data_IF_332780714928
#
_entry.id   IF_332780714928
#
_cell.length_a   1.000
_cell.length_b   1.000
_cell.length_c   1.000
_cell.angle_alpha   90.00
_cell.angle_beta   90.00
_cell.angle_gamma   90.00
#
_symmetry.space_group_name_H-M   'P 1'
#
loop_
_entity.id
_entity.type
_entity.pdbx_description
1 polymer ?
#
# COMPACT_ATOMS: atom_id res chain seq x y z
N UNK A 1 -6.69 -0.46 6.43
CA UNK A 1 -6.40 -1.80 6.28
C UNK A 1 -6.69 -2.11 5.00
N UNK A 2 -5.71 -2.71 3.93
CA UNK A 2 -6.10 -3.66 3.12
C UNK A 2 -7.72 -3.95 2.66
N UNK A 3 -8.13 -4.64 3.86
CA UNK A 3 -9.80 -5.67 4.07
C UNK A 3 -10.30 -4.29 4.65
N UNK A 4 -10.18 -3.33 4.56
CA UNK A 4 -11.04 -2.02 4.98
C UNK A 4 -12.63 -2.08 4.37
N UNK A 5 -14.17 -2.04 5.01
CA UNK A 5 -14.99 -2.03 4.36
C UNK A 5 -15.39 -2.62 2.94
N UNK A 6 -14.97 -4.45 3.07
CA UNK A 6 -15.34 -5.29 2.12
C UNK A 6 -14.71 -6.65 2.96
N UNK A 7 -15.34 -8.04 2.31
CA UNK A 7 -14.96 -8.72 2.46
C UNK A 7 -13.63 -9.42 1.52
N UNK A 8 -13.34 -9.89 1.89
CA UNK A 8 -11.77 -10.20 1.33
C UNK A 8 -11.08 -11.58 1.08
N UNK A 9 -10.50 -11.76 -0.43
CA UNK A 9 -9.86 -12.82 0.30
C UNK A 9 -8.00 -12.34 0.03
N UNK A 10 -7.30 -13.09 0.23
CA UNK A 10 -5.88 -12.87 0.40
C UNK A 10 -4.70 -14.05 -0.60
N UNK A 11 -4.53 -12.94 -1.36
CA UNK A 11 -2.99 -14.18 -1.43
C UNK A 11 -1.24 -14.12 -1.25
N UNK A 12 -0.92 -14.39 -0.72
CA UNK A 12 0.52 -14.09 0.27
C UNK A 12 1.47 -15.16 -0.83
N UNK A 13 2.02 -14.68 -0.99
CA UNK A 13 3.86 -14.85 -1.61
C UNK A 13 4.75 -14.87 -0.82
N UNK A 14 5.52 -16.25 -0.51
CA UNK A 14 6.84 -16.35 0.11
C UNK A 14 8.13 -16.29 -1.18
N UNK A 15 8.79 -15.66 -1.11
CA UNK A 15 9.62 -15.67 -2.63
C UNK A 15 11.40 -16.25 -2.06
N UNK A 16 11.70 -16.61 -2.81
CA UNK A 16 13.41 -16.75 -2.78
C UNK A 16 14.37 -15.58 -2.53
N UNK A 17 14.86 -14.92 -1.74
CA UNK A 17 15.66 -13.93 -1.87
C UNK A 17 16.62 -13.27 -2.77
N UNK A 18 15.83 -12.96 -3.81
CA UNK A 18 16.85 -13.11 -4.81
C UNK A 18 15.97 -11.00 -5.75
N UNK A 19 16.46 -10.58 -5.08
CA UNK A 19 15.45 -8.88 -5.49
C UNK A 19 14.96 -8.68 -6.73
N UNK A 20 16.00 -8.65 -7.79
CA UNK A 20 15.06 -8.77 -8.99
C UNK A 20 14.53 -9.30 -9.41
N UNK A 21 14.46 -10.92 -9.73
CA UNK A 21 13.32 -11.29 -9.84
C UNK A 21 12.47 -11.72 -9.04
N UNK A 22 12.07 -11.11 -8.06
CA UNK A 22 10.85 -11.05 -7.30
C UNK A 22 10.33 -9.49 -7.66
N UNK A 23 11.25 -8.62 -8.22
CA UNK A 23 10.44 -7.83 -8.52
C UNK A 23 10.16 -8.01 -10.12
N UNK A 24 10.73 -8.29 -11.09
CA UNK A 24 9.99 -9.03 -12.39
C UNK A 24 8.73 -9.66 -11.96
N UNK A 25 8.70 -10.84 -11.00
CA UNK A 25 7.57 -11.17 -10.16
C UNK A 25 6.39 -10.53 -10.21
N UNK A 26 6.82 -9.70 -8.88
CA UNK A 26 6.33 -8.45 -8.75
C UNK A 26 5.16 -7.56 -9.87
N UNK A 27 5.80 -6.93 -11.05
CA UNK A 27 5.01 -6.73 -12.07
C UNK A 27 4.27 -7.83 -12.68
N UNK A 28 4.61 -8.95 -12.70
CA UNK A 28 3.47 -10.14 -13.46
C UNK A 28 2.09 -10.11 -12.22
N UNK A 29 2.63 -10.58 -10.98
CA UNK A 29 1.33 -10.23 -9.72
C UNK A 29 0.25 -9.08 -10.08
N UNK A 30 0.90 -7.57 -9.84
CA UNK A 30 0.11 -6.99 -9.82
C UNK A 30 -0.54 -6.41 -11.18
N UNK A 31 0.04 -6.56 -12.42
CA UNK A 31 -0.36 -6.80 -13.66
C UNK A 31 -1.99 -8.28 -14.18
N UNK A 32 -1.87 -9.10 -13.66
CA UNK A 32 -2.81 -9.93 -13.21
C UNK A 32 -3.50 -9.93 -12.25
N UNK A 33 -3.32 -8.81 -11.14
CA UNK A 33 -4.47 -9.26 -10.28
C UNK A 33 -5.45 -7.40 -10.50
N UNK A 34 -4.16 -6.41 -11.01
CA UNK A 34 -5.22 -5.38 -11.43
C UNK A 34 -6.84 -5.27 -11.56
N UNK A 35 -7.42 -6.44 -12.48
CA UNK A 35 -9.10 -5.85 -12.52
C UNK A 35 -9.66 -6.28 -11.60
N UNK A 36 -9.17 -6.84 -10.21
CA UNK A 36 -9.96 -7.21 -9.24
C UNK A 36 -10.04 -5.79 -7.73
N UNK A 37 -9.15 -5.09 -8.66
CA UNK A 37 -9.10 -3.81 -7.28
C UNK A 37 -8.11 -4.17 -5.99
N UNK A 38 -6.90 -4.90 -6.27
CA UNK A 38 -6.37 -5.47 -5.38
C UNK A 38 -5.39 -4.47 -4.05
N UNK A 39 -5.35 -4.40 -2.88
CA UNK A 39 -4.65 -3.48 -2.28
C UNK A 39 -3.41 -4.59 -1.64
N UNK A 40 -2.42 -3.84 -1.61
CA UNK A 40 -0.85 -4.31 -1.21
C UNK A 40 -1.49 -4.30 -0.01
N UNK A 41 -0.52 -5.43 0.80
CA UNK A 41 0.00 -5.13 2.67
C UNK A 41 1.06 -4.77 3.05
N UNK A 42 0.72 -3.57 3.25
CA UNK A 42 1.58 -2.50 3.68
C UNK A 42 3.25 -2.62 4.30
N UNK A 43 3.12 -4.31 5.04
CA UNK A 43 4.19 -4.66 5.14
C UNK A 43 5.20 -5.56 4.36
N UNK A 44 4.71 -5.81 3.11
CA UNK A 44 5.37 -6.56 1.89
C UNK A 44 5.55 -5.37 1.54
N UNK A 45 6.25 -6.59 -0.23
CA UNK A 45 6.86 -6.09 -1.06
C UNK A 45 5.73 -6.09 -2.03
N UNK A 46 5.72 -4.31 -2.86
CA UNK A 46 4.82 -4.15 -3.87
C UNK A 46 5.52 -3.00 -4.78
N UNK A 47 4.77 -2.67 -6.22
CA UNK A 47 5.51 -1.86 -7.08
C UNK A 47 4.61 -0.44 -6.81
N UNK A 48 3.35 -0.49 -6.71
CA UNK A 48 1.97 0.34 -6.58
C UNK A 48 3.00 1.55 -5.82
N UNK A 49 2.79 2.86 -6.26
CA UNK A 49 2.84 4.04 -5.47
C UNK A 49 1.75 5.05 -4.93
N UNK A 50 2.35 5.86 -3.95
CA UNK A 50 1.06 6.78 -3.22
C UNK A 50 -0.42 7.05 -4.42
N UNK A 51 0.37 7.69 -5.20
CA UNK A 51 -1.03 8.04 -5.71
C UNK A 51 -2.34 7.00 -6.37
N UNK A 52 -1.98 5.65 -6.70
CA UNK A 52 -2.81 4.68 -6.95
C UNK A 52 -3.53 3.83 -5.72
N UNK A 53 -2.75 3.87 -4.22
CA UNK A 53 -3.02 3.55 -3.11
C UNK A 53 -3.83 4.82 -2.55
N UNK A 54 -4.06 5.93 -3.15
CA UNK A 54 -5.01 6.76 -2.01
C UNK A 54 -5.86 6.67 -2.50
N UNK A 55 -6.61 6.28 -3.57
CA UNK A 55 -7.81 6.52 -4.49
C UNK A 55 -8.04 5.04 -3.88
N UNK A 56 -7.34 4.19 -3.45
CA UNK A 56 -8.37 2.82 -3.39
C UNK A 56 -8.42 2.83 -1.56
N UNK A 57 -8.27 3.94 -1.07
CA UNK A 57 -9.02 4.03 0.46
C UNK A 57 -9.25 5.32 1.02
N UNK A 58 -11.50 4.85 1.20
CA UNK A 58 -11.74 5.96 1.00
C UNK A 58 -11.89 6.68 2.19
N UNK A 59 -11.49 6.21 3.13
CA UNK A 59 -11.12 6.98 4.76
C UNK A 59 -9.72 7.21 4.54
N UNK A 60 -8.88 7.84 3.52
CA UNK A 60 -7.34 8.58 3.66
C UNK A 60 -7.92 9.96 4.19
N UNK A 61 -8.96 10.78 3.59
CA UNK A 61 -8.68 11.97 3.86
C UNK A 61 -8.87 12.05 5.56
N UNK A 62 -9.80 11.02 6.46
CA UNK A 62 -10.11 10.91 7.71
C UNK A 62 -8.35 10.89 8.27
N UNK A 63 -7.64 9.74 7.64
CA UNK A 63 -6.29 9.14 8.55
C UNK A 63 -5.58 10.49 8.48
N UNK A 64 -5.75 11.13 7.33
CA UNK A 64 -4.89 12.36 7.21
C UNK A 64 -5.13 13.63 8.38
N UNK A 65 -6.57 13.76 8.53
CA UNK A 65 -6.90 14.53 9.50
C UNK A 65 -6.66 14.15 10.51
N UNK A 66 -6.84 13.00 10.98
CA UNK A 66 -6.25 12.11 12.54
C UNK A 66 -4.49 12.92 12.83
N UNK A 67 -3.77 12.55 11.67
CA UNK A 67 -2.32 13.04 11.67
C UNK A 67 -1.97 13.94 12.24
N UNK A 68 -2.86 14.60 11.25
CA UNK A 68 -2.64 16.84 11.49
C UNK A 68 -2.87 16.73 12.62
N UNK A 69 -3.91 16.01 13.51
CA UNK A 69 -3.53 16.93 14.53
C UNK A 69 -2.84 15.82 15.77
N UNK A 70 -2.85 14.82 15.65
CA UNK A 70 -2.08 14.20 16.71
C UNK A 70 -0.81 14.66 16.62
N UNK A 71 0.08 14.35 15.34
CA UNK A 71 1.41 14.88 14.99
C UNK A 71 1.72 15.85 13.96
N UNK A 72 1.29 17.46 14.68
CA UNK A 72 1.52 18.35 13.58
C UNK A 72 2.78 18.81 13.20
N UNK A 73 3.98 18.24 13.88
CA UNK A 73 5.18 18.35 13.45
C UNK A 73 5.31 17.61 12.46
N UNK A 74 4.77 16.45 12.33
CA UNK A 74 5.34 14.92 11.46
C UNK A 74 5.88 14.40 12.40
N UNK A 75 6.38 14.44 13.55
CA UNK A 75 7.65 13.80 13.83
C UNK A 75 8.14 11.96 13.23
N UNK A 76 6.36 11.60 13.06
CA UNK A 76 6.45 10.17 12.87
C UNK A 76 6.59 9.79 11.73
N UNK A 77 6.42 10.49 10.51
CA UNK A 77 6.60 10.72 8.76
C UNK A 77 7.93 10.15 8.35
N UNK A 78 7.94 9.11 8.07
CA UNK A 78 9.21 9.19 7.29
C UNK A 78 8.97 8.80 5.93
N UNK A 79 10.39 8.48 5.51
CA UNK A 79 10.22 8.26 3.70
C UNK A 79 9.50 7.00 3.29
N UNK A 80 9.37 5.95 4.14
CA UNK A 80 8.40 5.16 3.44
C UNK A 80 6.62 5.43 3.76
N UNK A 81 6.54 6.26 4.88
CA UNK A 81 5.33 7.01 4.64
C UNK A 81 5.00 8.11 3.53
N UNK A 82 5.81 9.11 3.46
CA UNK A 82 6.08 10.28 2.20
C UNK A 82 6.18 9.31 1.22
N UNK A 83 6.51 8.13 0.58
CA UNK A 83 6.25 7.70 -0.60
C UNK A 83 5.23 7.53 -0.52
N UNK A 84 4.27 6.59 0.04
CA UNK A 84 3.40 5.45 0.00
C UNK A 84 1.79 6.61 0.62
N UNK A 85 1.99 6.97 1.32
CA UNK A 85 1.05 7.79 2.13
C UNK A 85 0.76 9.12 1.26
N UNK A 86 -0.51 9.79 0.77
CA UNK A 86 -0.56 10.97 0.49
C UNK A 86 -0.37 12.28 1.66
N UNK A 87 -0.29 13.28 1.45
CA UNK A 87 -0.42 14.40 2.14
C UNK A 87 -1.55 15.28 2.72
#
# INVERSE_FOLDING_TARGET
SPEHGRDSAALHFTWRREREAVERALEAVEAALAPFSPRPHWGKLFLTGAPALADQYERVPDFLALVRRLDPAGVFRNHWLSRYVPD
#
